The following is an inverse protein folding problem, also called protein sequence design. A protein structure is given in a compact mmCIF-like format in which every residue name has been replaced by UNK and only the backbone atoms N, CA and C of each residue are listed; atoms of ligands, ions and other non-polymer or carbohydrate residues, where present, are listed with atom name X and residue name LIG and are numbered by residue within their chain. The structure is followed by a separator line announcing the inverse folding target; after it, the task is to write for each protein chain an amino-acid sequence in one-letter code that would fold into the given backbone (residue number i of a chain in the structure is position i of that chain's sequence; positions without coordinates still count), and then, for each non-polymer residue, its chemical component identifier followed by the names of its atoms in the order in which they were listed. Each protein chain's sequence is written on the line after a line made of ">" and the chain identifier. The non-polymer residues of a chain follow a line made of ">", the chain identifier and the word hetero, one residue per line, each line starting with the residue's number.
data_IF_375547802960
#
_entry.id   IF_375547802960
#
_cell.length_a   1.000
_cell.length_b   1.000
_cell.length_c   1.000
_cell.angle_alpha   90.00
_cell.angle_beta   90.00
_cell.angle_gamma   90.00
#
_symmetry.space_group_name_H-M   'P 1'
#
loop_
_entity.id
_entity.type
_entity.pdbx_description
1 polymer ?
#
# COMPACT_ATOMS: atom_id res chain seq x y z
N UNK A 1 6.73 -9.90 24.93
CA UNK A 1 6.46 -11.76 25.46
C UNK A 1 5.81 -12.88 24.59
N UNK A 2 6.47 -13.42 23.76
CA UNK A 2 6.46 -14.01 22.51
C UNK A 2 7.51 -14.73 22.23
N UNK A 3 8.78 -13.99 22.21
CA UNK A 3 9.76 -14.22 21.39
C UNK A 3 10.53 -15.71 22.17
N UNK A 4 10.27 -15.76 23.31
CA UNK A 4 11.07 -17.27 24.02
C UNK A 4 9.80 -18.31 24.49
N UNK A 5 8.98 -18.28 24.18
CA UNK A 5 8.05 -19.48 23.96
C UNK A 5 8.51 -21.12 23.29
N UNK A 6 9.51 -20.81 22.58
CA UNK A 6 9.48 -21.45 21.27
C UNK A 6 11.00 -22.14 21.67
N UNK A 7 11.46 -23.12 22.76
CA UNK A 7 12.53 -24.11 23.22
C UNK A 7 13.36 -24.57 21.73
N UNK A 8 12.96 -24.59 20.67
CA UNK A 8 13.74 -25.30 19.80
C UNK A 8 13.78 -24.44 18.46
N UNK A 9 14.56 -23.98 17.69
CA UNK A 9 14.29 -23.17 16.53
C UNK A 9 14.24 -23.75 15.41
N UNK A 10 14.70 -25.40 15.56
CA UNK A 10 14.28 -26.45 14.32
C UNK A 10 13.30 -27.59 14.30
N UNK A 11 12.07 -27.04 15.35
CA UNK A 11 10.75 -28.32 15.67
C UNK A 11 9.78 -28.33 14.57
N UNK A 12 9.73 -26.51 13.69
CA UNK A 12 8.53 -26.58 13.14
C UNK A 12 9.16 -27.54 11.34
N UNK A 13 9.03 -28.47 11.70
CA UNK A 13 10.10 -29.57 10.26
C UNK A 13 8.79 -30.63 10.20
N UNK A 14 7.54 -30.15 10.07
CA UNK A 14 6.51 -31.09 9.40
C UNK A 14 6.71 -30.86 7.66
N UNK A 15 7.58 -32.37 7.35
CA UNK A 15 7.10 -32.83 6.03
C UNK A 15 8.29 -31.81 5.50
N UNK A 16 9.42 -32.05 5.13
CA UNK A 16 10.97 -32.12 4.01
C UNK A 16 11.23 -30.95 3.16
N UNK A 17 10.63 -29.75 3.85
CA UNK A 17 11.53 -28.28 2.87
C UNK A 17 11.24 -27.02 4.17
N UNK A 18 12.09 -26.32 3.93
CA UNK A 18 12.22 -24.65 4.88
C UNK A 18 11.20 -23.84 4.32
N UNK A 19 9.96 -24.34 6.20
CA UNK A 19 9.22 -23.70 5.97
C UNK A 19 9.78 -22.47 6.43
N UNK A 20 9.60 -20.89 5.21
CA UNK A 20 9.26 -19.74 5.26
C UNK A 20 8.12 -19.28 6.03
N UNK A 21 8.65 -18.15 7.32
CA UNK A 21 7.54 -17.93 7.57
C UNK A 21 6.72 -16.83 6.89
N UNK A 22 5.80 -17.39 6.65
CA UNK A 22 4.57 -16.84 5.32
C UNK A 22 4.00 -15.94 6.39
N UNK A 23 3.74 -14.51 6.01
CA UNK A 23 3.02 -13.54 6.61
C UNK A 23 1.31 -13.70 6.73
N UNK A 24 1.26 -14.28 5.42
CA UNK A 24 -0.08 -15.58 5.21
C UNK A 24 -0.59 -16.32 6.23
N UNK A 25 0.28 -17.13 7.03
CA UNK A 25 -0.34 -18.13 7.58
C UNK A 25 -0.03 -17.10 8.86
N UNK A 26 1.13 -16.53 9.53
CA UNK A 26 1.33 -15.57 11.15
C UNK A 26 -0.27 -15.10 10.71
N UNK A 27 -0.69 -14.40 10.54
CA UNK A 27 -2.48 -13.58 9.81
C UNK A 27 -3.34 -14.51 9.88
N UNK A 28 -2.95 -15.49 9.54
CA UNK A 28 -4.65 -16.44 9.61
C UNK A 28 -4.00 -17.01 11.13
N UNK A 29 -3.34 -17.42 11.51
CA UNK A 29 -3.24 -17.98 12.89
C UNK A 29 -3.36 -17.21 14.11
N UNK A 30 -3.07 -15.54 13.80
CA UNK A 30 -3.41 -14.74 14.77
C UNK A 30 -4.75 -14.03 14.50
N UNK A 31 -4.82 -13.71 13.59
CA UNK A 31 -6.45 -12.73 13.07
C UNK A 31 -7.38 -14.10 12.98
N UNK A 32 -7.23 -14.77 12.53
CA UNK A 32 -8.14 -16.47 11.79
C UNK A 32 -8.56 -15.88 10.22
N UNK A 33 -9.48 -16.54 9.78
CA UNK A 33 -9.81 -16.68 8.48
C UNK A 33 -10.94 -15.23 8.64
N UNK A 34 -11.68 -14.27 9.23
CA UNK A 34 -12.26 -13.15 9.16
C UNK A 34 -11.56 -12.17 8.85
N UNK A 35 -10.09 -12.04 9.45
CA UNK A 35 -9.11 -11.27 10.13
C UNK A 35 -8.45 -10.95 8.79
N UNK A 36 -7.90 -12.02 8.12
CA UNK A 36 -7.47 -12.22 6.97
C UNK A 36 -7.77 -12.10 5.72
N UNK A 37 -9.49 -12.11 5.22
CA UNK A 37 -10.26 -11.82 4.20
C UNK A 37 -10.78 -10.02 4.62
N UNK A 38 -10.80 -9.30 5.77
CA UNK A 38 -10.82 -8.35 5.61
C UNK A 38 -9.12 -7.66 5.04
N UNK A 39 -8.40 -7.98 5.73
CA UNK A 39 -6.97 -7.36 5.14
C UNK A 39 -6.96 -7.46 3.73
N UNK A 40 -7.64 -8.51 2.43
CA UNK A 40 -7.71 -8.94 1.42
C UNK A 40 -8.57 -7.22 0.89
N UNK A 41 -9.62 -7.67 1.74
CA UNK A 41 -10.87 -6.32 1.05
C UNK A 41 -9.94 -5.04 0.98
N UNK A 42 -9.10 -4.62 1.94
CA UNK A 42 -8.33 -3.37 2.56
C UNK A 42 -7.61 -3.35 1.59
N UNK A 43 -6.51 -4.29 1.47
CA UNK A 43 -5.77 -4.28 0.04
C UNK A 43 -6.83 -4.19 -1.44
N UNK A 44 -7.17 -4.82 -2.03
CA UNK A 44 -8.34 -4.46 -2.76
C UNK A 44 -9.08 -3.32 -3.26
N UNK A 45 -9.71 -3.09 -2.13
CA UNK A 45 -10.21 -1.50 -2.24
C UNK A 45 -9.05 -0.57 -1.92
N UNK A 46 -7.85 -0.39 -2.40
CA UNK A 46 -6.92 0.49 -1.74
C UNK A 46 -6.43 0.24 -3.19
N UNK A 47 -5.89 -0.96 -3.92
CA UNK A 47 -5.75 -0.42 -5.05
C UNK A 47 -6.64 -0.12 -6.60
N UNK A 48 -7.77 -0.35 -5.66
CA UNK A 48 -9.38 0.28 -6.99
C UNK A 48 -9.29 1.47 -6.76
N UNK A 49 -9.21 1.77 -5.53
CA UNK A 49 -9.07 3.50 -5.48
C UNK A 49 -7.98 4.32 -5.89
N UNK A 50 -6.66 3.75 -5.39
CA UNK A 50 -6.02 4.00 -6.04
C UNK A 50 -5.65 4.67 -8.17
N UNK A 51 -6.24 2.94 -8.60
CA UNK A 51 -6.30 3.00 -10.08
C UNK A 51 -7.59 4.19 -10.54
N UNK A 52 -8.73 4.04 -9.64
CA UNK A 52 -9.89 5.08 -9.91
C UNK A 52 -9.48 6.74 -9.99
N UNK A 53 -8.73 6.96 -9.31
CA UNK A 53 -7.95 8.22 -8.78
C UNK A 53 -7.17 8.41 -10.00
N UNK A 54 -6.31 7.65 -10.37
CA UNK A 54 -5.51 8.04 -11.45
C UNK A 54 -6.15 8.29 -12.77
N UNK A 55 -7.25 7.27 -13.09
CA UNK A 55 -7.95 7.73 -14.13
C UNK A 55 -8.56 8.95 -14.55
N UNK A 56 -8.66 9.92 -13.37
CA UNK A 56 -9.48 10.84 -12.79
C UNK A 56 -8.41 12.28 -13.35
N UNK A 57 -7.07 12.04 -12.78
CA UNK A 57 -6.01 13.16 -13.08
C UNK A 57 -5.97 13.60 -15.00
N UNK A 58 -6.00 14.93 -14.92
CA UNK A 58 -6.27 15.09 -16.68
C UNK A 58 -4.88 16.42 -16.46
N UNK A 59 -4.16 16.63 -15.21
CA UNK A 59 -2.80 17.05 -15.68
C UNK A 59 -1.79 16.05 -15.81
N UNK A 60 -1.14 16.51 -17.32
CA UNK A 60 -0.24 15.23 -17.65
C UNK A 60 0.85 14.91 -16.09
N UNK A 61 1.63 16.32 -16.01
CA UNK A 61 2.73 16.50 -14.97
C UNK A 61 1.79 15.26 -13.81
N UNK A 62 0.78 15.53 -13.28
CA UNK A 62 0.42 14.73 -11.73
C UNK A 62 0.12 13.59 -11.93
N UNK A 63 -0.30 12.97 -13.26
CA UNK A 63 -0.68 11.92 -13.83
C UNK A 63 0.88 11.24 -13.85
N UNK A 64 2.08 11.66 -14.69
CA UNK A 64 3.17 10.57 -14.35
C UNK A 64 3.46 10.38 -13.27
N UNK A 65 3.18 11.70 -11.97
CA UNK A 65 3.39 11.12 -10.98
C UNK A 65 2.84 10.04 -9.76
N UNK A 66 1.77 9.97 -10.31
CA UNK A 66 0.15 8.91 -10.20
C UNK A 66 0.88 7.80 -10.78
N UNK A 67 1.17 7.42 -11.94
CA UNK A 67 1.50 6.20 -12.55
C UNK A 67 2.96 5.72 -11.78
N UNK A 68 3.80 6.66 -11.52
CA UNK A 68 5.11 6.06 -10.77
C UNK A 68 4.25 5.54 -9.19
N UNK A 69 3.91 6.09 -8.69
CA UNK A 69 3.47 5.80 -6.88
C UNK A 69 2.07 4.84 -7.29
N UNK A 70 1.65 4.58 -8.48
CA UNK A 70 0.75 3.53 -8.75
C UNK A 70 1.57 2.16 -9.05
N UNK A 71 2.83 2.51 -9.76
CA UNK A 71 3.56 1.43 -10.18
C UNK A 71 4.20 0.65 -8.67
N UNK A 72 4.65 1.59 -8.14
CA UNK A 72 5.59 1.43 -6.81
C UNK A 72 4.52 0.53 -5.88
N UNK A 73 2.94 1.19 -5.76
CA UNK A 73 2.03 0.13 -5.13
C UNK A 73 2.05 -1.27 -5.48
N UNK A 74 1.52 -1.42 -7.04
CA UNK A 74 1.45 -2.61 -7.37
C UNK A 74 2.68 -3.37 -7.32
N UNK A 75 4.00 -2.74 -7.44
CA UNK A 75 4.86 -3.82 -7.36
C UNK A 75 4.93 -4.59 -6.16
N UNK A 76 4.91 -3.72 -4.78
CA UNK A 76 4.45 -4.33 -3.48
C UNK A 76 3.66 -4.98 -3.15
N UNK A 77 2.49 -5.14 -4.13
CA UNK A 77 1.93 -6.01 -3.58
C UNK A 77 1.87 -7.32 -4.52
N UNK A 78 2.67 -7.29 -5.42
CA UNK A 78 3.38 -8.61 -6.57
C UNK A 78 4.23 -9.28 -4.91
N UNK A 79 5.31 -8.57 -4.27
CA UNK A 79 6.53 -8.48 -3.99
C UNK A 79 5.19 -9.40 -2.59
N UNK A 80 4.21 -8.59 -1.97
CA UNK A 80 3.55 -9.61 -0.80
C UNK A 80 2.92 -10.78 -0.93
N UNK A 81 2.44 -11.41 -2.55
CA UNK A 81 2.13 -12.19 -2.96
C UNK A 81 3.12 -13.28 -2.42
N UNK A 82 4.68 -13.29 -2.29
CA UNK A 82 5.55 -13.72 -2.39
C UNK A 82 5.27 -14.32 -0.82
N UNK A 83 4.62 -13.68 0.40
CA UNK A 83 4.37 -14.24 1.69
C UNK A 83 5.18 -13.60 2.46
N UNK A 84 6.16 -12.37 2.09
CA UNK A 84 7.09 -10.97 2.57
C UNK A 84 6.07 -10.45 3.23
N UNK A 85 6.87 -10.09 4.85
CA UNK A 85 6.55 -9.20 5.64
C UNK A 85 6.54 -8.03 5.61
N UNK A 86 5.36 -7.29 4.63
CA UNK A 86 4.76 -6.12 4.48
C UNK A 86 4.97 -5.19 5.74
N UNK A 87 5.23 -5.88 6.92
CA UNK A 87 5.02 -5.07 8.39
C UNK A 87 6.38 -4.85 8.69
N UNK A 88 7.55 -5.09 8.19
CA UNK A 88 9.21 -4.74 8.61
C UNK A 88 9.19 -3.27 8.45
N UNK A 89 10.33 -2.99 9.01
CA UNK A 89 10.26 -1.72 8.94
C UNK A 89 11.74 -1.44 8.25
N UNK A 90 11.54 -0.31 7.51
CA UNK A 90 11.15 0.72 6.85
C UNK A 90 10.00 0.65 6.13
N UNK A 91 9.60 -0.73 5.08
CA UNK A 91 9.07 -1.02 4.30
C UNK A 91 7.61 -0.72 4.40
N UNK A 92 7.10 -1.09 5.20
CA UNK A 92 5.75 -0.50 5.73
C UNK A 92 5.50 0.61 5.82
N UNK A 93 6.35 2.14 6.47
CA UNK A 93 5.85 3.09 6.35
C UNK A 93 6.39 3.87 4.98
N UNK A 94 6.80 3.08 4.22
CA UNK A 94 7.06 4.09 2.90
C UNK A 94 5.67 3.34 2.07
N UNK A 95 5.29 1.94 2.46
CA UNK A 95 3.66 1.78 1.52
C UNK A 95 3.05 2.20 2.13
N UNK A 96 2.48 2.72 3.17
CA UNK A 96 2.07 3.72 3.53
C UNK A 96 1.45 5.24 3.20
N UNK A 97 2.90 5.77 3.04
CA UNK A 97 3.18 7.38 2.84
C UNK A 97 2.70 7.33 0.96
N UNK A 98 3.33 6.43 0.86
CA UNK A 98 2.93 6.04 -0.74
C UNK A 98 1.34 6.40 -1.40
N UNK A 99 1.12 4.79 -0.63
CA UNK A 99 -0.71 5.13 -0.67
C UNK A 99 -1.21 6.48 -0.49
N UNK A 100 -1.16 6.94 0.89
CA UNK A 100 -1.98 8.34 0.98
C UNK A 100 -1.32 9.33 0.24
N UNK A 101 -0.35 9.76 -0.71
CA UNK A 101 0.07 10.82 -1.35
C UNK A 101 -0.63 10.30 -2.67
N UNK A 102 -1.07 9.13 -3.34
CA UNK A 102 -1.57 8.32 -4.21
C UNK A 102 -3.06 8.80 -4.54
N UNK A 103 -3.62 9.18 -3.35
CA UNK A 103 -4.81 8.96 -2.52
C UNK A 103 -5.00 10.70 -2.57
N UNK A 104 -4.10 11.11 -2.33
CA UNK A 104 -4.01 12.74 -2.55
C UNK A 104 -4.14 13.80 -3.83
N UNK A 105 -3.02 13.30 -4.60
CA UNK A 105 -3.29 13.76 -6.20
C UNK A 105 -4.30 14.27 -6.82
N UNK A 106 -5.75 14.29 -6.41
CA UNK A 106 -6.74 14.57 -7.29
C UNK A 106 -7.45 15.41 -6.33
N UNK A 107 -6.68 15.33 -4.59
CA UNK A 107 -7.30 17.07 -3.74
C UNK A 107 -5.87 17.98 -4.18
N UNK A 108 -4.76 17.65 -5.15
CA UNK A 108 -4.11 18.81 -5.07
C UNK A 108 -4.31 19.24 -6.31
N UNK A 109 -4.78 18.39 -7.45
CA UNK A 109 -5.33 19.15 -8.72
C UNK A 109 -5.80 20.01 -8.53
N UNK A 110 -7.28 19.71 -8.19
CA UNK A 110 -8.29 20.72 -7.89
C UNK A 110 -8.28 22.06 -6.92
N UNK A 111 -6.32 22.06 -6.16
CA UNK A 111 -6.01 23.28 -5.37
C UNK A 111 -5.36 24.25 -6.20
N UNK A 112 -4.43 23.23 -7.26
CA UNK A 112 -3.92 23.98 -8.48
C UNK A 112 -4.68 24.34 -9.43
N UNK A 113 -5.82 24.19 -9.69
CA UNK A 113 -6.32 25.04 -10.93
C UNK A 113 -7.29 26.17 -9.82
N UNK A 114 -7.64 25.94 -9.23
CA UNK A 114 -8.45 26.78 -8.12
C UNK A 114 -7.60 27.91 -7.56
N UNK A 115 -5.92 28.17 -7.31
CA UNK A 115 -4.85 29.15 -7.24
C UNK A 115 -4.60 29.55 -8.54
N UNK A 116 -4.70 28.57 -9.97
CA UNK A 116 -4.12 29.69 -11.04
C UNK A 116 -5.55 30.63 -11.44
N UNK A 117 -6.76 30.39 -11.31
CA UNK A 117 -8.30 30.97 -11.64
C UNK A 117 -7.95 32.20 -10.49
N UNK A 118 -7.97 31.96 -9.52
CA UNK A 118 -7.65 33.34 -8.05
C UNK A 118 -6.51 34.16 -8.70
N UNK A 119 -5.48 33.78 -9.21
CA UNK A 119 -4.70 34.76 -9.77
C UNK A 119 -4.40 35.48 -11.01
N UNK A 120 -5.18 34.73 -11.87
CA UNK A 120 -5.38 35.77 -13.19
C UNK A 120 -6.54 36.86 -13.19
N UNK A 121 -7.79 36.32 -11.87
CA UNK A 121 -8.95 37.34 -11.50
C UNK A 121 -7.69 38.78 -10.56
N UNK A 122 -7.20 38.29 -9.83
CA UNK A 122 -6.27 39.20 -9.03
C UNK A 122 -5.54 40.03 -9.70
N UNK A 123 -5.07 39.96 -11.09
CA UNK A 123 -4.27 40.88 -11.36
C UNK A 123 -4.28 41.78 -12.43
N UNK A 124 -5.73 41.97 -12.89
CA UNK A 124 -6.54 43.12 -13.31
C UNK A 124 -7.23 44.49 -12.51
N UNK A 125 -6.24 45.05 -11.63
CA UNK A 125 -6.51 46.34 -11.47
C UNK A 125 -4.92 47.43 -11.97
#
# INVERSE_FOLDING_TARGET
>A
PARYAYADPTQFRAVGGVWYESWYVKTVLELGLPGFVVILLLFFTLIKRSCLNHIRLKDPILSHVSTALLAFLLWNMIYLLKAQFVDIDPINVYFWLFAGMLMKLPVLERKIEFTIVSREQGGSF
#
